data_IF_984036237809
#
_entry.id   IF_984036237809
#
_cell.length_a   1.000
_cell.length_b   1.000
_cell.length_c   1.000
_cell.angle_alpha   90.00
_cell.angle_beta   90.00
_cell.angle_gamma   90.00
#
_symmetry.space_group_name_H-M   'P 1'
#
loop_
_entity.id
_entity.type
_entity.pdbx_description
1 polymer ?
#
# COMPACT_ATOMS: atom_id res chain seq x y z
N UNK A 1 12.03 -29.67 10.51
CA UNK A 1 13.73 -29.36 10.49
C UNK A 1 13.48 -27.86 9.07
N UNK A 2 12.28 -28.96 7.97
CA UNK A 2 12.84 -28.17 6.59
C UNK A 2 12.15 -26.55 6.61
N UNK A 3 11.01 -26.29 7.28
CA UNK A 3 10.02 -25.27 7.10
C UNK A 3 10.90 -24.18 7.92
N UNK A 4 11.57 -24.43 9.17
CA UNK A 4 12.33 -23.43 9.38
C UNK A 4 13.29 -22.66 9.40
N UNK A 5 14.16 -23.54 8.80
CA UNK A 5 15.00 -23.07 7.93
C UNK A 5 14.72 -22.07 6.37
N UNK A 6 14.08 -22.43 5.78
CA UNK A 6 12.88 -21.98 4.58
C UNK A 6 12.31 -20.48 5.12
N UNK A 7 11.74 -20.44 6.16
CA UNK A 7 11.39 -19.37 6.68
C UNK A 7 12.56 -18.40 7.40
N UNK A 8 13.19 -18.53 7.80
CA UNK A 8 14.62 -17.99 7.90
C UNK A 8 15.50 -17.56 6.59
N UNK A 9 15.70 -17.96 5.31
CA UNK A 9 15.84 -17.74 4.48
C UNK A 9 15.33 -16.89 3.83
N UNK A 10 13.84 -17.17 3.95
CA UNK A 10 12.84 -16.00 3.05
C UNK A 10 13.35 -14.26 4.01
N UNK A 11 12.84 -14.88 5.35
CA UNK A 11 13.27 -12.94 6.07
C UNK A 11 14.33 -12.79 6.24
N UNK A 12 15.49 -13.68 5.65
CA UNK A 12 16.41 -13.08 5.50
C UNK A 12 17.08 -12.50 4.05
N UNK A 13 16.41 -12.79 2.93
CA UNK A 13 16.19 -11.99 1.51
C UNK A 13 15.24 -10.45 1.64
N UNK A 14 14.21 -10.83 2.01
CA UNK A 14 13.33 -10.00 2.51
C UNK A 14 13.95 -8.57 3.81
N UNK A 15 14.77 -8.65 4.50
CA UNK A 15 16.16 -7.92 5.31
C UNK A 15 17.07 -7.43 4.19
N UNK A 16 17.53 -7.72 3.02
CA UNK A 16 18.32 -7.81 2.29
C UNK A 16 17.89 -6.36 1.61
N UNK A 17 16.66 -6.61 1.06
CA UNK A 17 16.16 -5.65 0.45
C UNK A 17 16.49 -4.05 1.04
N UNK A 18 16.62 -4.21 2.14
CA UNK A 18 16.98 -2.56 2.96
C UNK A 18 16.08 -1.67 2.64
N UNK A 19 14.84 -1.80 2.45
CA UNK A 19 14.04 -0.72 2.33
C UNK A 19 14.05 -0.04 0.96
N UNK A 20 15.05 -0.69 -0.15
CA UNK A 20 14.76 -0.26 -1.99
C UNK A 20 13.87 -0.72 -2.79
N UNK A 21 12.30 -0.40 -1.84
CA UNK A 21 10.99 -0.84 -1.92
C UNK A 21 10.54 0.08 -2.59
N UNK A 22 10.30 0.39 -4.06
CA UNK A 22 9.35 1.21 -4.39
C UNK A 22 7.93 0.89 -4.23
N UNK A 23 6.68 1.53 -3.51
CA UNK A 23 5.60 1.04 -3.16
C UNK A 23 4.34 2.35 -4.23
N UNK A 24 3.20 2.00 -4.52
CA UNK A 24 2.19 2.97 -5.13
C UNK A 24 1.10 2.21 -4.39
N UNK A 25 0.13 3.70 -4.18
CA UNK A 25 -1.51 3.27 -3.33
C UNK A 25 -2.05 3.59 -4.40
N UNK A 26 -3.75 2.86 -4.71
CA UNK A 26 -4.41 3.22 -5.41
C UNK A 26 -5.71 3.28 -4.69
N UNK A 27 -6.82 4.14 -4.79
CA UNK A 27 -7.76 4.68 -4.20
C UNK A 27 -8.80 4.73 -5.09
N UNK A 28 -9.82 4.51 -4.34
CA UNK A 28 -11.23 4.51 -5.04
C UNK A 28 -12.32 5.90 -4.99
N UNK A 29 -13.01 7.05 -6.06
CA UNK A 29 -13.61 8.06 -5.25
C UNK A 29 -14.68 7.45 -4.29
N UNK A 30 -14.69 8.52 -2.86
CA UNK A 30 -15.45 8.27 -2.05
C UNK A 30 -16.76 8.42 -2.81
N UNK A 31 -18.31 7.82 -2.14
CA UNK A 31 -19.64 7.76 -2.31
C UNK A 31 -20.17 8.69 -1.80
N UNK A 32 -19.91 9.00 -0.06
CA UNK A 32 -20.19 9.66 0.75
C UNK A 32 -19.18 10.11 1.43
N UNK A 33 -19.42 11.66 2.65
CA UNK A 33 -18.86 11.84 3.10
C UNK A 33 -18.04 11.10 4.01
N UNK A 34 -18.41 10.34 5.19
CA UNK A 34 -17.71 8.85 5.99
C UNK A 34 -16.59 8.47 5.30
N UNK A 35 -16.57 7.84 3.87
CA UNK A 35 -15.30 7.59 2.54
C UNK A 35 -14.40 8.69 2.44
N UNK A 36 -14.98 9.98 2.41
CA UNK A 36 -14.25 10.83 1.79
C UNK A 36 -13.33 11.34 3.25
N UNK A 37 -14.07 11.04 5.02
CA UNK A 37 -12.83 11.01 5.58
C UNK A 37 -11.67 10.11 5.51
N UNK A 38 -12.04 8.44 5.67
CA UNK A 38 -11.44 7.64 5.81
C UNK A 38 -10.31 7.64 4.50
N UNK A 39 -10.96 8.05 2.95
CA UNK A 39 -9.63 8.57 1.92
C UNK A 39 -8.63 9.25 2.27
N UNK A 40 -9.09 10.32 3.35
CA UNK A 40 -8.19 11.50 3.53
C UNK A 40 -7.08 10.92 5.20
N UNK A 41 -8.06 10.21 5.91
CA UNK A 41 -6.99 9.78 6.95
C UNK A 41 -6.32 8.71 6.30
N UNK A 42 -6.30 7.62 5.42
CA UNK A 42 -5.67 6.69 4.89
C UNK A 42 -4.16 7.48 3.88
N UNK A 43 -4.49 8.56 3.30
CA UNK A 43 -3.45 9.24 2.77
C UNK A 43 -2.69 9.96 3.60
N UNK A 44 -3.03 10.21 4.31
CA UNK A 44 -2.33 10.91 5.63
C UNK A 44 -1.46 9.86 6.50
N UNK A 45 -2.02 8.38 6.29
CA UNK A 45 -1.27 7.55 7.14
C UNK A 45 -0.12 7.16 6.23
N UNK A 46 -0.43 6.81 5.20
CA UNK A 46 0.48 6.42 3.88
C UNK A 46 1.62 7.12 3.01
N UNK A 47 1.30 8.62 3.22
CA UNK A 47 2.04 9.78 2.78
C UNK A 47 3.44 9.57 3.47
N UNK A 48 3.64 8.88 4.76
CA UNK A 48 4.67 8.57 5.63
C UNK A 48 6.12 7.14 5.22
N UNK A 49 5.22 6.50 4.23
CA UNK A 49 5.57 5.36 3.25
C UNK A 49 6.77 6.26 2.23
N UNK A 50 6.58 7.05 1.50
CA UNK A 50 7.41 8.08 0.10
C UNK A 50 6.65 7.40 -0.44
N UNK A 51 5.39 7.16 -0.97
CA UNK A 51 5.23 6.18 -2.00
C UNK A 51 5.30 6.98 -3.41
N UNK A 52 5.57 6.44 -4.79
CA UNK A 52 6.64 6.99 -5.97
C UNK A 52 5.25 7.85 -6.43
N UNK A 53 4.42 7.12 -6.08
CA UNK A 53 3.16 7.92 -6.35
C UNK A 53 1.90 7.65 -5.98
N UNK A 54 0.40 8.01 -5.92
CA UNK A 54 -0.76 7.08 -6.07
C UNK A 54 -1.78 7.34 -7.43
N UNK A 55 -2.57 6.49 -7.34
CA UNK A 55 -3.82 6.81 -8.39
C UNK A 55 -5.01 6.64 -7.74
N UNK A 56 -6.05 7.14 -8.40
CA UNK A 56 -7.13 6.88 -8.17
C UNK A 56 -7.99 6.85 -9.32
N UNK A 57 -9.36 5.34 -9.36
CA UNK A 57 -9.51 4.62 -10.36
C UNK A 57 -10.40 5.80 -10.81
N UNK A 58 -10.98 5.24 -12.09
CA UNK A 58 -12.50 6.02 -12.71
C UNK A 58 -13.48 5.18 -12.94
N UNK A 59 -14.46 5.09 -12.32
CA UNK A 59 -15.46 4.22 -13.06
C UNK A 59 -16.50 4.71 -14.08
N UNK A 60 -16.43 3.77 -15.12
CA UNK A 60 -16.56 4.01 -16.23
C UNK A 60 -18.08 4.18 -16.17
N UNK A 61 -18.86 3.71 -15.22
CA UNK A 61 -20.01 3.03 -15.02
C UNK A 61 -21.08 3.84 -13.65
N UNK A 62 -19.99 4.98 -13.40
CA UNK A 62 -20.55 5.41 -11.58
C UNK A 62 -21.20 6.70 -11.99
N UNK A 63 -21.68 7.34 -13.36
CA UNK A 63 -22.50 8.28 -13.27
C UNK A 63 -24.02 7.86 -13.20
#
# INVERSE_FOLDING_TARGET
MSYAKEMDTLNQHLVDLKGDINVSFEFFPPKNEKMETILWESIHRLKSLEPKFVSVTYGANSG
#
